data_IF_476157655446
#
_entry.id   IF_476157655446
#
_cell.length_a   1.000
_cell.length_b   1.000
_cell.length_c   1.000
_cell.angle_alpha   90.00
_cell.angle_beta   90.00
_cell.angle_gamma   90.00
#
_symmetry.space_group_name_H-M   'P 1'
#
loop_
_entity.id
_entity.type
_entity.pdbx_description
1 polymer ?
#
# COMPACT_ATOMS: atom_id res chain seq x y z
N UNK A 1 -6.82 9.26 -14.83
CA UNK A 1 -7.81 7.60 -14.77
C UNK A 1 -9.00 7.84 -14.09
N UNK A 2 -10.06 7.58 -14.61
CA UNK A 2 -11.62 7.71 -13.73
C UNK A 2 -12.20 6.56 -14.25
N UNK A 3 -12.03 5.42 -13.53
CA UNK A 3 -13.44 4.36 -13.12
C UNK A 3 -12.55 3.30 -12.17
N UNK A 4 -13.74 4.02 -11.49
CA UNK A 4 -14.24 2.80 -10.21
C UNK A 4 -15.92 3.40 -10.51
N UNK A 5 -16.47 2.18 -10.83
CA UNK A 5 -17.67 2.41 -11.54
C UNK A 5 -18.42 2.40 -9.74
N UNK A 6 -18.12 2.24 -8.96
CA UNK A 6 -18.66 2.03 -7.31
C UNK A 6 -19.68 0.96 -7.70
N UNK A 7 -19.24 -0.21 -8.51
CA UNK A 7 -20.29 -1.20 -9.02
C UNK A 7 -19.64 -2.47 -8.61
N UNK A 8 -19.75 -3.26 -7.85
CA UNK A 8 -19.08 -4.49 -7.67
C UNK A 8 -18.70 -5.40 -8.72
N UNK A 9 -17.57 -6.05 -9.08
CA UNK A 9 -17.13 -7.11 -9.82
C UNK A 9 -18.23 -8.11 -9.98
N UNK A 10 -18.36 -8.87 -10.97
CA UNK A 10 -19.22 -9.86 -11.24
C UNK A 10 -20.88 -9.78 -11.05
N UNK A 11 -21.58 -8.46 -10.78
CA UNK A 11 -22.67 -8.38 -10.70
C UNK A 11 -23.57 -7.53 -11.88
N UNK A 12 -23.36 -8.53 -12.67
CA UNK A 12 -24.49 -7.32 -14.11
C UNK A 12 -25.41 -6.44 -13.72
N UNK A 13 -26.41 -6.70 -12.74
CA UNK A 13 -27.13 -6.36 -12.42
C UNK A 13 -27.78 -5.70 -11.40
N UNK A 14 -26.51 -5.42 -10.52
CA UNK A 14 -26.53 -4.32 -9.56
C UNK A 14 -25.81 -4.78 -7.89
N UNK A 15 -26.25 -4.16 -7.00
CA UNK A 15 -26.06 -4.43 -5.82
C UNK A 15 -26.72 -5.47 -5.33
N UNK A 16 -26.16 -7.10 -5.36
CA UNK A 16 -27.01 -7.98 -4.82
C UNK A 16 -26.62 -8.39 -3.50
N UNK A 17 -27.49 -9.65 -2.89
CA UNK A 17 -27.15 -9.78 -0.93
C UNK A 17 -26.07 -10.62 -0.82
N UNK A 18 -25.97 -11.62 -1.79
CA UNK A 18 -24.98 -12.47 -2.09
C UNK A 18 -23.54 -12.15 -2.76
N UNK A 19 -23.48 -10.54 -3.35
CA UNK A 19 -21.90 -10.20 -3.65
C UNK A 19 -21.08 -11.03 -2.69
N UNK A 20 -19.85 -11.47 -4.08
CA UNK A 20 -18.79 -11.97 -3.12
C UNK A 20 -17.73 -10.89 -3.14
N UNK A 21 -17.99 -9.83 -4.47
CA UNK A 21 -17.10 -9.17 -5.21
C UNK A 21 -17.17 -7.73 -4.73
N UNK A 22 -17.22 -7.26 -3.48
CA UNK A 22 -17.52 -6.38 -2.98
C UNK A 22 -16.37 -5.26 -2.16
N UNK A 23 -15.64 -4.56 -2.57
CA UNK A 23 -14.52 -3.68 -2.02
C UNK A 23 -15.03 -2.82 -1.09
N UNK A 24 -14.46 -2.74 0.13
CA UNK A 24 -14.45 -1.56 1.12
C UNK A 24 -13.95 -0.28 1.50
N UNK A 25 -12.53 -0.48 1.22
CA UNK A 25 -11.56 0.56 1.22
C UNK A 25 -10.87 0.65 -0.11
N UNK A 26 -11.42 1.60 -0.62
CA UNK A 26 -10.47 2.14 -2.08
C UNK A 26 -10.27 3.85 -1.15
N UNK A 27 -9.52 4.12 -2.25
CA UNK A 27 -8.72 5.79 -2.59
C UNK A 27 -8.59 6.29 -4.22
N UNK A 28 -8.81 7.89 -3.95
CA UNK A 28 -8.76 8.47 -4.97
C UNK A 28 -7.36 9.01 -4.54
N UNK A 29 -6.84 9.05 -5.96
CA UNK A 29 -4.87 10.16 -6.14
C UNK A 29 -4.93 10.76 -7.46
N UNK A 30 -4.21 11.65 -7.66
CA UNK A 30 -3.97 12.23 -8.65
C UNK A 30 -3.24 11.11 -9.46
N UNK A 31 -3.35 10.86 -11.00
CA UNK A 31 -2.84 10.39 -12.07
C UNK A 31 -2.68 10.50 -13.35
N UNK A 32 -2.04 12.19 -13.04
CA UNK A 32 -1.56 12.75 -14.24
C UNK A 32 -0.38 11.96 -15.33
N UNK A 33 -0.33 12.31 -15.97
CA UNK A 33 0.87 11.54 -16.58
C UNK A 33 2.34 12.29 -16.61
N UNK A 34 3.22 11.59 -16.28
CA UNK A 34 4.78 12.40 -16.10
C UNK A 34 4.38 12.69 -14.42
N UNK A 35 3.61 13.55 -13.72
CA UNK A 35 3.41 13.99 -12.72
C UNK A 35 2.51 13.38 -11.38
N UNK A 36 2.19 12.15 -11.75
CA UNK A 36 1.84 11.54 -10.22
C UNK A 36 2.29 11.28 -9.36
N UNK A 37 3.82 11.21 -9.26
CA UNK A 37 3.90 11.33 -8.30
C UNK A 37 4.50 12.15 -7.68
N UNK A 38 4.79 13.73 -8.04
CA UNK A 38 4.85 14.98 -7.14
C UNK A 38 2.89 15.05 -7.24
N UNK A 39 2.54 14.85 -7.40
CA UNK A 39 0.95 15.21 -7.38
C UNK A 39 0.59 14.62 -6.01
N UNK A 40 0.82 13.45 -6.26
CA UNK A 40 0.41 11.95 -4.85
C UNK A 40 1.36 13.05 -3.74
N UNK A 41 2.64 13.03 -4.12
CA UNK A 41 3.77 13.70 -2.96
C UNK A 41 3.34 15.21 -2.30
N UNK A 42 3.17 15.72 -2.69
CA UNK A 42 2.27 16.94 -2.62
C UNK A 42 1.02 17.06 -1.98
N UNK A 43 0.19 15.87 -2.17
CA UNK A 43 -1.19 15.91 -1.01
C UNK A 43 -1.99 15.26 -2.07
N UNK A 44 -2.17 14.88 -3.02
CA UNK A 44 -3.61 14.78 -3.84
C UNK A 44 -3.79 13.39 -3.59
N UNK A 45 -4.01 12.66 -2.09
CA UNK A 45 -4.71 11.34 -2.29
C UNK A 45 -5.56 11.46 -1.27
N UNK A 46 -6.77 10.33 -1.22
CA UNK A 46 -7.50 10.07 0.14
C UNK A 46 -8.82 9.12 -0.35
N UNK A 47 -8.85 8.98 0.87
CA UNK A 47 -10.19 7.60 1.02
C UNK A 47 -11.02 7.85 0.67
N UNK A 48 -11.59 6.52 -0.07
CA UNK A 48 -12.69 6.20 -0.54
C UNK A 48 -13.41 5.18 -0.07
N UNK A 49 -14.36 5.12 1.08
CA UNK A 49 -15.10 4.32 1.49
C UNK A 49 -16.26 3.67 1.71
N UNK A 50 -16.37 2.01 0.90
CA UNK A 50 -17.81 1.48 0.71
C UNK A 50 -18.27 0.33 1.78
N UNK A 51 -19.36 1.00 1.92
CA UNK A 51 -19.97 0.06 2.61
C UNK A 51 -21.50 -1.03 2.17
N UNK A 52 -21.95 -2.29 2.63
CA UNK A 52 -22.39 -2.92 2.27
C UNK A 52 -23.59 -3.63 3.09
N UNK A 53 -24.76 -4.56 2.71
CA UNK A 53 -25.47 -4.41 4.22
C UNK A 53 -24.57 -5.65 5.56
N UNK A 54 -23.29 -5.98 5.23
CA UNK A 54 -22.69 -6.86 5.74
C UNK A 54 -21.32 -6.34 6.58
N UNK A 55 -20.88 -5.19 5.91
CA UNK A 55 -20.21 -4.23 6.48
C UNK A 55 -20.58 -2.90 6.17
N UNK A 56 -21.91 -3.12 7.48
CA UNK A 56 -22.34 -1.60 7.22
C UNK A 56 -22.51 -0.24 7.59
N UNK A 57 -20.92 -0.67 8.38
CA UNK A 57 -20.12 1.16 8.99
C UNK A 57 -21.03 1.43 10.20
N UNK A 58 -21.87 0.11 10.87
CA UNK A 58 -22.78 0.17 11.67
C UNK A 58 -22.16 -0.97 12.73
N UNK A 59 -22.21 -0.68 13.62
CA UNK A 59 -21.34 -1.94 15.07
C UNK A 59 -22.73 -2.09 16.01
N UNK A 60 -23.46 -1.62 15.73
CA UNK A 60 -24.96 -2.06 15.75
C UNK A 60 -26.24 -2.40 15.39
N UNK A 61 -26.01 -2.59 14.14
CA UNK A 61 -26.71 -2.98 12.95
C UNK A 61 -27.38 -4.36 13.39
N UNK A 62 -28.75 -4.42 13.37
CA UNK A 62 -29.60 -5.50 14.19
C UNK A 62 -30.08 -6.40 12.70
N UNK A 63 -29.67 -6.64 11.38
CA UNK A 63 -29.63 -7.47 10.73
C UNK A 63 -28.90 -8.36 11.07
N UNK A 64 -29.07 -9.26 10.47
CA UNK A 64 -28.45 -11.25 11.52
C UNK A 64 -27.17 -11.41 10.68
N UNK A 65 -27.06 -10.67 9.34
CA UNK A 65 -25.98 -11.12 8.39
C UNK A 65 -25.07 -9.87 8.77
N UNK A 66 -25.24 -8.82 9.58
CA UNK A 66 -24.40 -7.79 9.99
C UNK A 66 -23.11 -7.90 10.75
N UNK A 67 -21.95 -7.93 9.78
CA UNK A 67 -20.63 -8.33 10.70
C UNK A 67 -20.33 -7.47 12.14
N UNK A 68 -20.78 -6.35 12.45
CA UNK A 68 -20.96 -5.49 13.10
C UNK A 68 -19.46 -5.25 13.74
N UNK A 69 -18.46 -5.26 12.36
CA UNK A 69 -17.05 -4.59 12.71
C UNK A 69 -16.96 -3.04 13.46
N UNK A 70 -15.82 -2.67 13.98
CA UNK A 70 -15.88 -1.21 15.08
C UNK A 70 -16.32 -0.54 13.68
N UNK A 71 -16.99 0.64 14.32
CA UNK A 71 -17.46 1.57 12.87
C UNK A 71 -17.58 3.09 13.35
N UNK A 72 -17.72 3.89 12.97
CA UNK A 72 -18.16 5.37 13.06
C UNK A 72 -16.69 5.82 13.54
N UNK A 73 -16.47 6.37 14.96
CA UNK A 73 -15.17 7.22 15.44
C UNK A 73 -14.70 6.06 15.76
N UNK A 74 -14.57 4.88 15.46
CA UNK A 74 -13.99 3.45 16.14
C UNK A 74 -12.93 2.90 14.46
N UNK A 75 -13.79 3.44 13.23
CA UNK A 75 -13.20 2.88 11.94
C UNK A 75 -12.15 3.90 11.58
N UNK A 76 -11.11 4.06 11.84
CA UNK A 76 -9.94 5.16 11.52
C UNK A 76 -8.99 4.92 9.82
N UNK A 77 -8.94 5.61 9.00
CA UNK A 77 -8.15 5.83 8.08
C UNK A 77 -6.78 6.35 7.85
N UNK A 78 -5.87 5.46 8.03
CA UNK A 78 -4.81 5.58 8.30
C UNK A 78 -3.73 5.87 6.65
N UNK A 79 -3.78 7.08 5.77
CA UNK A 79 -2.72 7.01 4.87
C UNK A 79 -1.31 7.47 5.52
N UNK A 80 -0.60 6.39 5.30
CA UNK A 80 0.77 6.50 5.32
C UNK A 80 1.59 6.92 4.31
N UNK A 81 2.93 7.88 4.78
CA UNK A 81 3.53 8.30 3.62
C UNK A 81 5.22 8.39 4.12
N UNK A 82 5.94 8.61 3.29
CA UNK A 82 6.89 8.91 3.80
C UNK A 82 7.63 10.36 3.40
N UNK A 83 8.30 11.43 3.70
CA UNK A 83 8.42 12.40 3.63
C UNK A 83 9.71 13.22 3.79
N UNK A 84 10.66 13.93 3.33
CA UNK A 84 11.06 14.82 3.70
C UNK A 84 11.10 16.06 3.82
N UNK A 85 11.28 16.77 4.43
CA UNK A 85 11.54 17.91 4.78
C UNK A 85 12.42 19.31 4.96
N UNK A 86 12.75 20.62 4.33
CA UNK A 86 13.87 21.25 4.37
C UNK A 86 13.95 21.46 5.84
N UNK A 87 15.09 22.84 6.21
CA UNK A 87 15.16 22.71 7.91
C UNK A 87 14.27 24.56 7.97
N UNK A 88 13.33 24.56 6.89
CA UNK A 88 12.04 25.73 6.80
C UNK A 88 10.75 24.75 6.92
N UNK A 89 10.63 23.50 6.56
CA UNK A 89 9.72 22.35 7.05
C UNK A 89 8.98 22.34 5.65
N UNK A 90 9.37 22.54 4.58
CA UNK A 90 8.64 22.20 3.47
C UNK A 90 8.87 21.06 2.91
N UNK A 91 7.77 20.24 2.46
CA UNK A 91 8.02 19.01 1.77
C UNK A 91 9.03 19.11 0.69
N UNK A 92 10.20 18.51 1.04
CA UNK A 92 10.97 18.45 -0.01
C UNK A 92 11.01 16.89 -1.69
N UNK A 93 10.71 17.51 -2.09
CA UNK A 93 11.15 16.40 -3.93
C UNK A 93 11.94 17.20 -4.59
N UNK A 94 13.08 16.22 -5.29
CA UNK A 94 13.99 16.34 -6.07
C UNK A 94 14.71 15.38 -6.70
N UNK A 95 14.32 15.86 -7.59
CA UNK A 95 14.19 14.46 -9.19
C UNK A 95 15.91 14.59 -9.76
N UNK A 96 16.42 15.56 -9.67
CA UNK A 96 17.86 15.67 -9.31
C UNK A 96 18.76 15.08 -8.46
N UNK A 97 18.14 14.83 -6.83
CA UNK A 97 19.42 14.82 -5.83
C UNK A 97 18.28 14.17 -5.02
N UNK A 98 17.62 12.61 -5.10
CA UNK A 98 16.58 12.05 -4.37
C UNK A 98 17.24 11.04 -3.17
N UNK A 99 18.34 11.70 -3.15
CA UNK A 99 19.31 11.07 -1.46
C UNK A 99 19.37 12.19 -0.83
N UNK A 100 19.38 13.37 -1.14
CA UNK A 100 19.53 14.89 -1.19
C UNK A 100 20.54 15.68 -1.04
N UNK A 101 21.78 14.76 -1.37
CA UNK A 101 23.17 15.07 -1.29
C UNK A 101 23.93 15.78 -2.99
N UNK A 102 24.14 17.24 -2.62
CA UNK A 102 24.51 17.62 -3.76
C UNK A 102 25.89 17.36 -4.61
N UNK A 103 26.33 17.51 -5.74
CA UNK A 103 27.14 16.64 -6.25
C UNK A 103 28.72 17.64 -5.91
N UNK A 104 29.36 16.73 -5.91
CA UNK A 104 31.49 17.72 -5.14
C UNK A 104 31.14 18.31 -5.94
N UNK A 105 30.90 19.95 -6.40
CA UNK A 105 31.55 20.80 -7.38
C UNK A 105 33.04 20.53 -7.53
N UNK A 106 34.09 20.10 -6.99
CA UNK A 106 35.64 20.23 -6.97
C UNK A 106 36.31 19.49 -7.87
N UNK A 107 35.53 18.77 -8.16
CA UNK A 107 35.85 17.12 -9.84
C UNK A 107 35.02 16.83 -10.77
N UNK A 108 34.47 18.23 -11.42
CA UNK A 108 33.92 18.49 -12.48
C UNK A 108 34.51 17.54 -13.75
N UNK A 109 34.60 16.62 -14.14
CA UNK A 109 34.64 16.32 -15.83
C UNK A 109 34.71 17.10 -16.87
N UNK A 110 35.19 17.40 -17.66
CA UNK A 110 34.84 18.05 -18.80
C UNK A 110 33.76 17.24 -19.35
N UNK A 111 32.67 17.86 -20.29
CA UNK A 111 31.29 17.43 -20.96
C UNK A 111 32.11 16.37 -22.54
N UNK A 112 32.05 15.05 -22.24
CA UNK A 112 32.28 14.43 -23.63
C UNK A 112 31.47 14.23 -24.50
N UNK A 113 31.51 14.73 -26.61
CA UNK A 113 31.19 14.34 -27.10
C UNK A 113 31.22 13.23 -27.58
N UNK A 114 29.99 12.19 -27.50
CA UNK A 114 29.49 10.44 -27.33
C UNK A 114 29.16 10.20 -28.34
N UNK A 115 28.75 11.49 -29.45
CA UNK A 115 28.07 11.52 -30.87
C UNK A 115 26.72 10.58 -31.01
N UNK A 116 26.20 10.29 -31.38
CA UNK A 116 25.07 10.06 -32.39
C UNK A 116 24.92 8.60 -33.06
N UNK A 117 24.09 7.90 -33.49
CA UNK A 117 23.83 7.28 -34.51
C UNK A 117 23.72 7.81 -35.76
N UNK A 118 23.25 9.29 -36.18
CA UNK A 118 23.45 10.22 -37.04
C UNK A 118 25.13 10.71 -37.19
N UNK A 119 25.76 10.66 -36.61
CA UNK A 119 27.25 11.08 -36.80
C UNK A 119 27.02 12.34 -36.61
N UNK A 120 26.06 13.41 -35.91
CA UNK A 120 26.12 14.65 -35.07
C UNK A 120 27.08 14.60 -33.68
N UNK A 121 27.55 15.67 -33.65
CA UNK A 121 28.36 15.90 -31.87
C UNK A 121 26.70 15.69 -30.91
N UNK A 122 26.88 14.93 -29.68
CA UNK A 122 26.12 15.08 -28.97
C UNK A 122 26.64 15.24 -27.47
N UNK A 123 26.81 16.13 -27.10
CA UNK A 123 27.68 16.48 -26.02
C UNK A 123 27.05 15.72 -24.56
N UNK A 124 27.56 14.35 -23.87
CA UNK A 124 27.33 13.85 -22.96
C UNK A 124 28.09 15.04 -21.65
N UNK A 125 27.35 15.60 -21.02
CA UNK A 125 27.77 16.17 -19.71
C UNK A 125 27.34 14.89 -18.60
N UNK A 126 28.41 14.43 -17.59
CA UNK A 126 28.06 13.51 -16.99
C UNK A 126 27.87 14.35 -15.65
N UNK A 127 27.84 15.99 -15.76
CA UNK A 127 27.61 16.94 -14.41
C UNK A 127 26.28 17.60 -14.72
N UNK A 128 25.44 17.35 -15.99
CA UNK A 128 24.32 17.46 -16.33
C UNK A 128 23.46 17.02 -14.31
N UNK A 129 22.45 17.58 -13.67
CA UNK A 129 21.78 17.11 -13.00
C UNK A 129 20.67 16.10 -13.33
N UNK A 130 21.16 15.11 -14.12
CA UNK A 130 20.36 13.64 -14.79
C UNK A 130 18.72 13.49 -13.69
N UNK A 131 17.90 13.67 -14.52
CA UNK A 131 16.45 13.24 -13.86
C UNK A 131 16.85 11.75 -13.07
N UNK A 132 16.51 11.87 -12.59
CA UNK A 132 16.36 10.59 -11.74
C UNK A 132 15.11 9.44 -11.98
N UNK A 133 15.54 8.30 -12.42
CA UNK A 133 14.18 7.37 -12.46
C UNK A 133 14.22 6.33 -11.34
N UNK A 134 15.36 6.43 -9.99
CA UNK A 134 14.98 6.00 -9.15
C UNK A 134 13.22 6.05 -8.14
N UNK A 135 13.48 5.14 -7.12
CA UNK A 135 12.20 5.47 -6.12
C UNK A 135 13.16 6.37 -5.18
N UNK A 136 11.64 7.58 -4.68
CA UNK A 136 11.96 8.73 -3.76
C UNK A 136 11.90 8.24 -2.20
N UNK A 137 12.62 7.89 -1.53
CA UNK A 137 12.33 7.76 0.09
C UNK A 137 12.72 8.83 1.02
N UNK A 138 11.93 8.92 1.78
CA UNK A 138 11.84 10.02 2.76
C UNK A 138 12.21 9.49 3.96
N UNK A 139 13.01 10.51 5.10
CA UNK A 139 13.19 10.49 6.49
C UNK A 139 12.21 10.25 7.41
N UNK A 140 11.15 10.46 7.01
CA UNK A 140 9.94 10.78 8.06
C UNK A 140 8.82 10.35 7.72
N UNK A 141 8.22 9.36 8.34
CA UNK A 141 7.11 8.92 7.91
C UNK A 141 5.71 9.65 8.60
N UNK A 142 4.96 10.01 7.62
CA UNK A 142 3.62 10.81 8.00
C UNK A 142 2.73 9.52 7.75
N UNK A 143 1.53 10.02 8.43
CA UNK A 143 0.31 9.14 8.97
C UNK A 143 -0.75 10.47 8.71
N UNK A 144 -1.80 10.97 8.06
CA UNK A 144 -2.67 11.61 7.44
C UNK A 144 -1.94 13.03 7.41
N UNK A 145 -0.82 12.84 6.77
CA UNK A 145 0.13 14.36 6.75
C UNK A 145 0.54 14.70 8.20
N UNK A 146 0.68 13.94 9.24
CA UNK A 146 1.19 14.16 10.37
C UNK A 146 2.55 13.23 10.69
N UNK A 147 3.18 13.91 11.14
CA UNK A 147 4.92 13.33 11.45
C UNK A 147 4.71 12.28 12.81
N UNK A 148 4.75 11.25 12.45
CA UNK A 148 4.67 10.17 13.40
C UNK A 148 3.70 10.50 14.66
N UNK A 149 2.41 10.71 14.34
CA UNK A 149 1.39 11.40 15.16
C UNK A 149 1.09 9.77 16.49
N UNK A 150 0.20 10.50 17.47
CA UNK A 150 -0.28 10.07 18.85
C UNK A 150 -2.19 9.99 18.50
N UNK A 151 -2.77 8.99 18.98
CA UNK A 151 -4.31 8.77 19.16
C UNK A 151 -4.33 8.13 20.05
N UNK A 152 -5.17 8.72 21.34
CA UNK A 152 -5.78 8.55 22.40
C UNK A 152 -7.04 8.02 21.77
N UNK A 153 -6.67 6.39 22.54
CA UNK A 153 -7.88 5.04 22.37
C UNK A 153 -8.72 4.91 23.39
N UNK A 154 -10.26 4.51 23.43
CA UNK A 154 -10.77 3.96 24.16
C UNK A 154 -10.09 2.56 24.51
N UNK A 155 -10.62 2.00 25.56
CA UNK A 155 -9.78 0.42 25.41
C UNK A 155 -11.18 -0.33 25.13
N UNK A 156 -11.13 -0.64 23.73
CA UNK A 156 -11.99 -1.51 22.94
C UNK A 156 -11.48 -1.46 21.97
N UNK A 157 -12.33 -2.02 20.97
CA UNK A 157 -11.81 -2.78 19.48
C UNK A 157 -11.86 -1.91 18.98
N UNK A 158 -10.73 -0.46 17.55
CA UNK A 158 -10.83 -0.32 16.53
C UNK A 158 -10.27 -0.94 15.51
N UNK A 159 -11.20 -0.60 14.24
CA UNK A 159 -10.84 -0.88 12.60
C UNK A 159 -9.88 0.50 12.12
N UNK A 160 -8.66 0.15 11.71
CA UNK A 160 -7.76 1.10 11.03
C UNK A 160 -7.49 0.17 10.05
N UNK A 161 -7.63 1.31 8.75
CA UNK A 161 -7.53 1.01 7.27
C UNK A 161 -6.45 1.89 6.95
N UNK A 162 -5.23 0.79 7.04
CA UNK A 162 -4.14 1.47 6.26
C UNK A 162 -4.05 0.64 5.01
N UNK A 163 -3.56 2.58 4.53
CA UNK A 163 -3.01 2.85 2.88
C UNK A 163 -1.80 3.33 3.14
N UNK A 164 -0.78 2.60 2.05
CA UNK A 164 0.51 3.41 1.57
C UNK A 164 0.41 4.03 0.54
N UNK A 165 0.50 5.32 0.83
CA UNK A 165 -0.05 6.35 -0.30
C UNK A 165 1.27 6.97 -0.38
N UNK A 166 2.44 6.16 -0.03
CA UNK A 166 4.10 7.03 -0.64
C UNK A 166 4.25 6.47 -1.65
N UNK A 167 5.23 7.07 -2.75
CA UNK A 167 5.53 7.02 -4.50
C UNK A 167 6.25 5.83 -4.51
N UNK A 168 7.39 5.02 -3.17
CA UNK A 168 8.06 4.41 -3.08
C UNK A 168 8.71 3.32 -2.45
N UNK A 169 8.68 3.66 -1.00
CA UNK A 169 8.93 3.08 0.20
C UNK A 169 7.94 1.87 0.33
N UNK A 170 8.36 0.69 1.19
CA UNK A 170 7.55 -0.37 1.24
C UNK A 170 7.80 -0.58 2.47
N UNK A 171 6.54 -1.07 3.56
CA UNK A 171 6.91 -1.12 5.06
C UNK A 171 6.86 -3.08 5.18
N UNK A 172 7.27 -3.21 6.23
CA UNK A 172 6.61 -4.59 7.22
C UNK A 172 6.65 -3.32 8.39
N UNK A 173 5.32 -3.36 8.93
CA UNK A 173 4.88 -2.79 10.07
C UNK A 173 4.64 -4.20 11.00
N UNK A 174 4.18 -3.76 12.47
CA UNK A 174 4.47 -4.91 13.38
C UNK A 174 3.54 -3.87 14.66
N UNK A 175 2.88 -4.75 15.49
CA UNK A 175 2.62 -4.19 16.40
C UNK A 175 3.69 -3.94 17.74
N UNK A 176 4.54 -2.53 18.16
CA UNK A 176 5.10 -3.01 19.46
C UNK A 176 4.04 -2.20 20.92
N UNK A 177 4.08 -3.51 21.51
CA UNK A 177 3.55 -2.73 23.03
C UNK A 177 4.73 -2.68 24.24
N UNK A 178 4.44 -0.95 24.54
CA UNK A 178 4.80 -0.84 25.60
C UNK A 178 4.20 -0.62 26.96
N UNK A 179 4.57 -1.70 28.23
CA UNK A 179 4.30 -1.88 29.42
C UNK A 179 4.28 -0.88 30.08
N UNK A 180 3.58 0.30 30.67
CA UNK A 180 3.76 1.19 32.13
C UNK A 180 4.20 0.60 33.00
N UNK A 181 4.25 -0.73 33.08
CA UNK A 181 4.82 -1.33 34.78
C UNK A 181 5.99 -1.46 34.73
N UNK A 182 7.04 -1.20 33.72
CA UNK A 182 8.26 -1.14 33.11
C UNK A 182 8.47 -2.75 32.76
N UNK A 183 7.92 -3.41 32.17
CA UNK A 183 8.15 -4.55 31.75
C UNK A 183 8.46 -4.65 30.67
N UNK A 184 9.44 -5.67 30.09
CA UNK A 184 10.14 -5.10 28.03
C UNK A 184 9.27 -4.63 27.51
N UNK A 185 9.11 -4.56 25.79
CA UNK A 185 8.73 -4.11 24.90
C UNK A 185 8.16 -5.63 24.69
N UNK A 186 7.05 -5.36 23.75
CA UNK A 186 6.86 -7.18 23.19
C UNK A 186 6.11 -6.74 22.11
N UNK A 187 5.85 -7.76 20.82
CA UNK A 187 5.28 -7.81 19.93
C UNK A 187 3.62 -8.58 19.69
N UNK A 188 3.07 -7.57 19.74
CA UNK A 188 1.48 -8.36 19.56
C UNK A 188 1.02 -8.40 17.81
N UNK A 189 -0.29 -8.67 18.04
CA UNK A 189 -0.91 -9.46 16.58
C UNK A 189 -2.19 -8.36 15.95
N UNK A 190 -2.31 -8.18 14.78
CA UNK A 190 -2.94 -7.53 13.92
C UNK A 190 -3.81 -8.29 14.20
N UNK A 191 -5.65 -8.25 14.12
CA UNK A 191 -6.28 -8.90 12.87
C UNK A 191 -7.20 -8.35 11.90
N UNK A 192 -6.32 -9.06 10.70
CA UNK A 192 -6.80 -8.57 9.39
C UNK A 192 -7.64 -9.18 9.01
N UNK A 193 -8.77 -7.67 8.33
CA UNK A 193 -9.98 -7.91 7.81
C UNK A 193 -9.78 -8.51 5.98
N UNK A 194 -8.85 -7.38 5.44
CA UNK A 194 -9.27 -7.17 3.97
C UNK A 194 -7.26 -6.92 3.09
N UNK A 195 -7.54 -7.36 2.15
CA UNK A 195 -5.93 -6.99 1.58
C UNK A 195 -6.74 -6.04 0.25
N UNK A 196 -5.72 -5.38 -0.27
CA UNK A 196 -6.53 -4.29 -1.49
C UNK A 196 -8.09 -3.97 -1.28
N UNK A 197 -8.83 -3.88 0.14
CA UNK A 197 -10.02 -3.78 0.07
C UNK A 197 -10.88 -4.74 -0.02
N UNK A 198 -10.59 -5.98 -0.75
CA UNK A 198 -11.42 -7.12 -0.66
C UNK A 198 -11.18 -8.09 0.62
N UNK A 199 -12.71 -8.28 1.33
CA UNK A 199 -12.61 -8.90 2.42
C UNK A 199 -12.24 -9.98 2.13
N UNK A 200 -11.00 -10.99 3.58
CA UNK A 200 -11.03 -12.08 3.33
C UNK A 200 -12.24 -12.92 3.97
N UNK A 201 -12.21 -14.63 3.64
CA UNK A 201 -13.50 -15.13 3.85
C UNK A 201 -13.12 -15.36 5.59
N UNK A 202 -12.10 -15.69 6.22
CA UNK A 202 -12.61 -15.10 7.75
C UNK A 202 -10.78 -14.11 8.19
N UNK A 203 -11.21 -13.61 9.29
CA UNK A 203 -10.11 -13.04 9.68
C UNK A 203 -8.66 -13.29 9.65
N UNK A 204 -7.86 -12.70 10.02
CA UNK A 204 -6.57 -13.50 9.63
C UNK A 204 -5.75 -12.37 10.85
N UNK A 205 -4.89 -13.86 12.02
CA UNK A 205 -4.22 -12.55 12.75
C UNK A 205 -2.66 -13.30 12.43
N UNK A 206 -2.16 -11.76 12.24
CA UNK A 206 -0.92 -12.10 11.64
C UNK A 206 0.26 -10.89 12.73
N UNK A 207 1.61 -11.26 13.17
CA UNK A 207 2.32 -10.66 13.55
C UNK A 207 2.85 -8.91 12.67
N UNK A 208 2.58 -9.28 11.65
CA UNK A 208 3.33 -8.48 10.53
C UNK A 208 2.25 -8.28 8.99
N UNK A 209 2.57 -6.82 8.61
CA UNK A 209 1.83 -6.65 7.58
C UNK A 209 3.10 -5.87 6.12
N UNK A 210 3.34 -6.79 5.55
CA UNK A 210 3.85 -5.76 4.37
C UNK A 210 3.03 -5.25 3.41
N UNK A 211 2.70 -4.14 3.60
CA UNK A 211 2.09 -2.77 2.89
C UNK A 211 2.84 -2.53 1.68
N UNK A 212 2.64 -2.89 0.27
CA UNK A 212 3.53 -2.12 -0.59
C UNK A 212 2.66 -0.76 -1.31
N UNK A 213 3.02 0.04 -2.18
CA UNK A 213 3.04 1.35 -2.38
C UNK A 213 1.17 1.31 -3.34
N UNK A 214 0.32 1.70 -2.88
CA UNK A 214 -0.90 1.35 -3.50
C UNK A 214 -1.47 0.57 -2.68
N UNK A 215 -1.19 -0.49 -1.49
CA UNK A 215 -2.30 -1.36 -0.83
C UNK A 215 -2.61 -0.81 0.18
N UNK A 216 -3.59 -1.70 0.39
CA UNK A 216 -4.93 -1.20 1.44
C UNK A 216 -4.93 -2.52 2.35
N UNK A 217 -4.96 -2.34 4.08
CA UNK A 217 -5.06 -3.11 4.94
C UNK A 217 -6.12 -2.59 5.89
N UNK A 218 -7.27 -3.58 6.37
CA UNK A 218 -8.07 -3.21 6.80
C UNK A 218 -7.69 -4.52 8.29
N UNK A 219 -7.64 -3.32 9.56
CA UNK A 219 -7.31 -4.69 10.91
C UNK A 219 -7.52 -4.04 11.73
N UNK A 220 -8.00 -4.63 12.78
CA UNK A 220 -8.85 -4.52 14.22
C UNK A 220 -7.24 -5.11 14.86
N UNK A 221 -7.47 -3.54 15.90
CA UNK A 221 -6.59 -3.37 17.00
C UNK A 221 -7.75 -3.53 18.43
N UNK A 222 -7.23 -4.30 19.07
CA UNK A 222 -8.22 -4.68 20.02
C UNK A 222 -7.17 -4.35 21.69
N UNK A 223 -7.85 -2.96 21.60
CA UNK A 223 -7.42 -2.19 23.11
C UNK A 223 -7.81 -2.13 24.96
N UNK A 224 -8.82 -3.23 24.38
CA UNK A 224 -9.39 -3.63 25.80
C UNK A 224 -8.33 -4.42 26.83
N UNK A 225 -7.34 -5.22 25.98
CA UNK A 225 -6.57 -6.14 26.31
C UNK A 225 -5.09 -5.30 26.82
N UNK A 226 -5.13 -4.01 26.78
CA UNK A 226 -3.94 -3.44 27.61
C UNK A 226 -4.23 -2.66 28.55
N UNK A 227 -3.33 -1.59 29.31
CA UNK A 227 -3.68 -1.46 30.60
C UNK A 227 -3.75 0.33 30.16
N UNK A 228 -4.12 0.84 30.77
CA UNK A 228 -3.79 2.34 31.26
C UNK A 228 -2.30 2.81 31.32
N UNK A 229 -2.11 3.64 30.41
CA UNK A 229 -0.63 4.04 30.33
C UNK A 229 0.13 3.36 29.23
N UNK A 230 -0.27 2.19 28.85
CA UNK A 230 0.87 1.50 28.39
C UNK A 230 0.60 2.11 26.84
N UNK A 231 1.50 1.77 25.97
CA UNK A 231 1.79 2.75 24.83
C UNK A 231 1.66 1.19 23.95
N UNK A 232 0.60 1.49 22.65
CA UNK A 232 0.78 0.59 21.69
C UNK A 232 1.31 1.20 20.60
N UNK A 233 2.14 1.08 19.88
CA UNK A 233 2.74 1.54 18.34
C UNK A 233 2.62 0.49 17.14
N UNK A 234 2.22 0.96 16.01
CA UNK A 234 2.47 0.84 14.85
C UNK A 234 3.60 1.48 14.63
N UNK A 235 5.05 0.60 13.84
CA UNK A 235 6.22 0.58 13.76
C UNK A 235 6.85 -0.44 12.34
N UNK A 236 7.46 0.55 11.27
CA UNK A 236 8.02 -0.04 10.46
C UNK A 236 9.42 -0.81 10.67
N UNK A 237 9.97 -2.23 10.31
CA UNK A 237 11.01 -2.69 10.32
C UNK A 237 11.66 -3.12 9.53
N UNK A 238 11.12 -2.78 8.00
CA UNK A 238 11.78 -2.91 6.41
C UNK A 238 12.75 -2.15 6.61
N UNK A 239 14.70 -2.70 6.26
CA UNK A 239 15.08 -2.01 5.49
C UNK A 239 14.91 -1.70 4.28
N UNK A 240 15.03 0.03 3.63
CA UNK A 240 14.65 -0.16 1.86
C UNK A 240 16.04 0.73 1.83
N UNK A 241 16.28 -0.27 0.10
CA UNK A 241 17.51 0.91 -0.90
C UNK A 241 17.04 2.52 -0.21
N UNK A 242 18.45 3.12 0.03
CA UNK A 242 18.45 4.55 -0.53
C UNK A 242 17.70 5.22 -1.90
N UNK A 243 17.82 4.28 -3.18
CA UNK A 243 17.39 4.68 -4.71
C UNK A 243 15.75 4.25 -4.49
N UNK A 244 15.17 3.76 -3.64
CA UNK A 244 14.03 3.43 -3.26
C UNK A 244 13.37 1.88 -3.92
N UNK A 245 14.45 1.40 -4.28
CA UNK A 245 14.59 0.20 -5.58
C UNK A 245 13.52 -1.01 -4.77
N UNK A 246 13.28 -1.10 -3.58
CA UNK A 246 12.43 -1.91 -2.18
C UNK A 246 13.09 -2.25 -1.73
N UNK A 247 13.05 -3.25 -0.99
CA UNK A 247 13.72 -4.01 0.67
C UNK A 247 15.28 -3.94 0.42
N UNK A 248 16.44 -3.99 1.05
CA UNK A 248 17.60 -4.28 1.05
C UNK A 248 18.09 -5.76 1.68
N UNK A 249 17.36 -6.38 2.02
CA UNK A 249 17.12 -7.50 2.57
C UNK A 249 17.25 -7.51 4.45
N UNK A 250 17.55 -6.52 4.81
CA UNK A 250 17.44 -6.44 6.31
C UNK A 250 16.18 -5.83 6.81
N UNK A 251 15.94 -7.04 8.29
CA UNK A 251 15.00 -6.49 8.79
C UNK A 251 15.77 -5.44 10.12
N UNK A 252 15.42 -4.44 10.30
CA UNK A 252 15.84 -3.28 11.53
C UNK A 252 15.80 -3.91 12.86
N UNK A 253 16.41 -3.51 13.49
CA UNK A 253 16.56 -3.66 14.78
C UNK A 253 15.26 -2.83 15.36
N UNK A 254 14.92 -3.40 16.55
CA UNK A 254 13.94 -2.39 17.72
C UNK A 254 14.29 -0.86 17.47
N UNK A 255 15.80 -0.59 17.57
CA UNK A 255 16.31 0.72 17.65
C UNK A 255 16.63 1.80 16.55
N UNK A 256 16.13 0.50 15.54
CA UNK A 256 16.25 1.46 14.10
C UNK A 256 15.36 1.53 13.55
N UNK A 257 14.14 0.48 14.17
CA UNK A 257 12.64 0.85 13.55
C UNK A 257 12.07 1.87 13.98
N UNK A 258 11.03 2.39 12.25
CA UNK A 258 10.87 3.57 12.37
C UNK A 258 9.15 3.43 13.06
N UNK A 259 8.70 4.49 13.88
CA UNK A 259 7.68 4.61 14.43
C UNK A 259 6.81 4.98 13.26
N UNK A 260 5.65 4.32 12.98
CA UNK A 260 3.84 5.20 12.25
C UNK A 260 3.38 5.72 13.08
N UNK A 261 3.07 5.55 14.28
CA UNK A 261 1.78 5.80 14.56
C UNK A 261 2.09 5.29 16.11
N UNK A 262 1.18 6.10 16.78
CA UNK A 262 1.08 5.57 18.85
C UNK A 262 -0.20 5.94 18.84
N UNK A 263 -0.73 4.54 20.19
CA UNK A 263 -2.05 4.13 20.40
C UNK A 263 -1.69 4.79 21.79
N UNK A 264 -2.67 4.92 22.45
CA UNK A 264 -2.58 5.62 23.86
C UNK A 264 -3.79 4.95 24.50
N UNK A 265 -4.07 3.72 25.17
CA UNK A 265 -5.10 3.21 25.54
C UNK A 265 -5.20 3.92 27.08
N UNK A 266 -6.06 5.47 27.24
CA UNK A 266 -6.10 6.46 28.43
C UNK A 266 -7.43 6.03 29.07
N UNK A 267 -7.61 5.36 28.24
CA UNK A 267 -10.08 5.32 28.82
C UNK A 267 -10.09 4.05 30.15
N UNK A 268 -11.08 4.48 30.27
CA UNK A 268 -11.33 3.27 31.79
C UNK A 268 -11.66 1.76 31.35
N UNK A 269 -11.29 1.03 31.83
CA UNK A 269 -11.89 -0.38 31.78
C UNK A 269 -13.19 -0.85 31.11
N UNK A 270 -13.10 -1.86 30.56
CA UNK A 270 -14.79 -2.83 30.16
C UNK A 270 -15.73 -1.39 29.47
N UNK A 271 -15.04 -0.62 28.91
CA UNK A 271 -15.83 0.76 28.01
C UNK A 271 -16.46 -0.32 27.03
N UNK A 272 -17.94 0.26 26.90
CA UNK A 272 -18.93 -0.46 26.01
C UNK A 272 -18.67 -0.51 24.49
N UNK A 273 -18.23 -1.82 24.03
CA UNK A 273 -18.32 -2.48 22.93
C UNK A 273 -19.29 -3.45 22.02
N UNK A 274 -20.21 -2.73 21.51
CA UNK A 274 -20.66 -3.60 20.51
C UNK A 274 -20.46 -4.55 19.28
N UNK A 275 -18.79 -3.43 19.37
CA UNK A 275 -18.13 -4.54 17.87
C UNK A 275 -17.84 -5.93 17.77
N UNK A 276 -17.91 -6.04 17.01
CA UNK A 276 -17.60 -8.00 16.31
C UNK A 276 -16.58 -8.13 15.72
N UNK A 277 -15.89 -9.26 16.09
CA UNK A 277 -14.87 -9.93 14.67
C UNK A 277 -15.66 -11.18 14.78
N UNK A 278 -16.45 -11.03 13.30
CA UNK A 278 -16.87 -12.49 12.80
C UNK A 278 -15.79 -13.61 12.81
N UNK A 279 -16.35 -14.94 12.66
CA UNK A 279 -15.80 -15.99 12.32
C UNK A 279 -15.78 -16.18 10.82
N UNK A 280 -16.40 -15.52 10.19
CA UNK A 280 -16.56 -16.01 8.71
C UNK A 280 -16.84 -14.86 8.28
N UNK A 281 -16.55 -14.10 6.89
CA UNK A 281 -16.89 -12.64 6.45
C UNK A 281 -17.92 -13.53 4.73
N UNK A 282 -17.10 -12.85 3.53
CA UNK A 282 -17.70 -13.04 2.85
C UNK A 282 -16.81 -14.51 1.90
N UNK A 283 -17.27 -15.10 1.41
CA UNK A 283 -16.45 -16.41 0.24
C UNK A 283 -16.34 -15.37 -0.57
N UNK A 284 -14.88 -16.13 -0.71
CA UNK A 284 -14.33 -15.47 -2.43
C UNK A 284 -15.02 -16.21 -3.76
N UNK A 285 -15.09 -15.50 -5.09
CA UNK A 285 -15.72 -16.15 -6.26
C UNK A 285 -14.63 -17.44 -6.45
N UNK A 286 -15.29 -17.86 -7.01
CA UNK A 286 -14.78 -19.29 -7.58
C UNK A 286 -14.37 -18.93 -9.18
N UNK A 287 -12.66 -18.95 -9.41
CA UNK A 287 -12.51 -19.46 -10.46
C UNK A 287 -13.06 -19.99 -11.80
N UNK A 288 -13.94 -20.03 -12.58
CA UNK A 288 -14.25 -20.84 -13.89
C UNK A 288 -13.54 -21.03 -14.84
N UNK A 289 -12.87 -21.90 -15.09
CA UNK A 289 -11.87 -22.06 -15.89
C UNK A 289 -12.11 -22.18 -17.44
N UNK A 290 -12.99 -22.28 -17.63
CA UNK A 290 -13.87 -22.86 -18.75
C UNK A 290 -13.57 -21.15 -19.48
N UNK A 291 -14.22 -19.93 -18.66
CA UNK A 291 -13.72 -18.47 -18.89
C UNK A 291 -12.36 -18.38 -19.44
N UNK A 292 -11.89 -19.13 -19.44
CA UNK A 292 -10.10 -18.29 -19.65
C UNK A 292 -9.85 -18.90 -20.82
N UNK A 293 -9.55 -17.12 -21.74
CA UNK A 293 -9.57 -17.21 -23.16
C UNK A 293 -7.91 -16.96 -23.51
N UNK A 294 -7.19 -16.76 -22.81
CA UNK A 294 -6.02 -16.45 -22.95
C UNK A 294 -4.55 -16.20 -21.72
N UNK A 295 -3.74 -16.95 -21.90
CA UNK A 295 -2.52 -16.46 -21.10
C UNK A 295 -1.49 -15.39 -21.88
N UNK A 296 -1.11 -14.20 -20.75
CA UNK A 296 -0.36 -13.25 -21.07
C UNK A 296 0.97 -13.14 -20.11
N UNK A 297 1.74 -12.75 -20.79
CA UNK A 297 3.16 -12.48 -19.69
C UNK A 297 3.60 -10.73 -20.16
N UNK A 298 3.81 -10.44 -18.73
CA UNK A 298 4.13 -8.89 -18.73
C UNK A 298 5.33 -8.85 -17.67
N UNK A 299 6.22 -8.52 -18.47
CA UNK A 299 7.32 -8.23 -18.17
C UNK A 299 7.90 -6.63 -17.69
N UNK A 300 8.40 -6.71 -16.70
CA UNK A 300 8.89 -5.73 -15.98
C UNK A 300 9.98 -5.61 -15.82
N UNK A 301 10.80 -4.67 -16.30
CA UNK A 301 12.44 -4.31 -16.70
C UNK A 301 12.49 -2.87 -16.57
N UNK A 302 14.10 -2.76 -16.76
CA UNK A 302 15.14 -1.32 -16.51
C UNK A 302 15.77 -1.28 -18.36
N UNK A 303 15.21 -0.38 -19.46
CA UNK A 303 15.66 -0.39 -20.41
C UNK A 303 16.18 0.92 -20.85
N UNK A 304 17.56 1.08 -21.19
CA UNK A 304 17.86 2.14 -21.71
C UNK A 304 17.92 3.36 -20.71
N UNK A 305 18.04 3.80 -18.95
CA UNK A 305 17.96 4.18 -18.51
C UNK A 305 16.00 4.15 -18.00
N UNK A 306 15.09 3.86 -18.63
CA UNK A 306 13.77 3.90 -18.13
C UNK A 306 13.13 2.58 -17.65
N UNK A 307 11.84 2.36 -17.04
CA UNK A 307 10.78 1.62 -16.29
C UNK A 307 10.19 1.09 -17.77
N UNK A 308 9.64 0.17 -18.22
CA UNK A 308 9.23 -0.51 -19.06
C UNK A 308 8.47 -1.71 -18.97
N UNK A 309 7.38 -2.15 -19.97
CA UNK A 309 6.70 -3.30 -19.08
C UNK A 309 6.75 -3.94 -20.77
N UNK A 310 7.37 -4.95 -20.96
CA UNK A 310 7.34 -5.59 -22.29
C UNK A 310 8.69 -4.70 -23.33
N UNK A 311 9.52 -4.44 -22.73
CA UNK A 311 9.98 -3.75 -23.20
C UNK A 311 9.64 -2.56 -24.27
N UNK A 312 8.78 -1.21 -23.22
CA UNK A 312 8.00 -0.66 -23.90
C UNK A 312 7.71 0.76 -22.70
N UNK A 313 8.10 1.87 -23.32
CA UNK A 313 7.37 2.95 -22.19
C UNK A 313 6.00 3.07 -22.24
N UNK A 314 5.53 3.41 -21.16
CA UNK A 314 4.21 4.23 -20.96
C UNK A 314 3.96 4.69 -22.58
N UNK A 315 3.07 4.65 -23.00
CA UNK A 315 2.29 5.52 -24.40
C UNK A 315 0.99 5.96 -23.77
N UNK A 316 0.49 6.76 -23.48
CA UNK A 316 -1.27 7.00 -23.32
C UNK A 316 -2.35 6.24 -24.76
N UNK A 317 -1.35 6.07 -25.63
CA UNK A 317 -2.14 6.17 -27.18
C UNK A 317 -2.40 4.51 -27.39
N UNK A 318 -1.19 3.91 -26.65
CA UNK A 318 -0.99 2.53 -27.18
C UNK A 318 -2.39 1.52 -26.52
N UNK A 319 -2.52 0.59 -26.98
CA UNK A 319 -2.96 -0.78 -26.38
C UNK A 319 -2.53 -2.28 -26.28
N UNK A 320 -2.28 -2.33 -25.18
CA UNK A 320 -1.02 -3.35 -25.24
C UNK A 320 -1.89 -4.79 -25.07
N UNK A 321 -3.01 -4.64 -24.42
CA UNK A 321 -4.10 -6.17 -24.70
C UNK A 321 -5.88 -5.64 -24.41
N UNK A 322 -6.10 -5.97 -25.55
CA UNK A 322 -7.67 -6.36 -25.44
C UNK A 322 -7.82 -7.87 -25.11
N UNK A 323 -9.12 -7.50 -24.19
CA UNK A 323 -9.77 -8.24 -23.51
C UNK A 323 -11.21 -8.53 -24.24
N UNK A 324 -11.36 -9.73 -24.27
CA UNK A 324 -13.21 -10.22 -24.62
C UNK A 324 -13.83 -10.34 -23.12
N UNK A 325 -15.04 -9.19 -22.97
CA UNK A 325 -15.89 -8.87 -22.21
C UNK A 325 -16.65 -10.29 -21.59
N UNK A 326 -16.58 -10.28 -20.49
CA UNK A 326 -17.08 -11.39 -19.87
C UNK A 326 -16.38 -12.85 -20.17
N UNK A 327 -14.85 -12.47 -20.23
CA UNK A 327 -13.90 -13.95 -20.42
C UNK A 327 -13.19 -13.51 -19.02
N UNK A 328 -12.13 -14.37 -18.99
CA UNK A 328 -11.16 -14.61 -18.03
C UNK A 328 -10.01 -14.43 -18.86
N UNK A 329 -8.97 -13.65 -18.19
CA UNK A 329 -7.27 -14.40 -19.17
C UNK A 329 -6.70 -14.03 -17.36
N UNK A 330 -5.03 -14.81 -17.68
CA UNK A 330 -4.27 -15.27 -16.66
C UNK A 330 -3.17 -14.65 -17.09
N UNK A 331 -2.84 -13.63 -16.26
CA UNK A 331 -1.48 -13.11 -16.05
C UNK A 331 -0.10 -13.04 -15.27
N UNK A 332 0.57 -13.70 -16.20
CA UNK A 332 1.74 -13.83 -15.55
C UNK A 332 2.41 -12.10 -15.53
N UNK A 333 3.00 -11.77 -14.25
CA UNK A 333 3.61 -10.32 -14.21
C UNK A 333 4.91 -11.32 -13.47
N UNK A 334 6.03 -10.40 -14.39
CA UNK A 334 7.18 -11.26 -13.87
C UNK A 334 8.41 -9.72 -13.69
N UNK A 335 8.91 -9.92 -12.79
CA UNK A 335 9.86 -8.78 -12.74
C UNK A 335 11.50 -9.67 -13.20
N UNK A 336 11.70 -8.77 -14.30
CA UNK A 336 13.14 -9.97 -14.96
C UNK A 336 14.27 -9.25 -13.99
N UNK A 337 14.20 -8.14 -13.89
CA UNK A 337 15.12 -7.74 -12.41
C UNK A 337 15.17 -8.35 -11.69
N UNK A 338 16.27 -8.46 -10.95
CA UNK A 338 16.95 -8.92 -9.18
C UNK A 338 16.70 -7.55 -8.59
N UNK A 339 16.92 -6.71 -8.69
CA UNK A 339 17.43 -5.31 -7.96
C UNK A 339 16.19 -5.01 -7.49
N UNK A 340 15.11 -4.72 -8.66
CA UNK A 340 13.95 -3.76 -7.97
C UNK A 340 12.72 -4.30 -7.90
N UNK A 341 11.97 -4.06 -6.91
CA UNK A 341 10.49 -4.28 -6.74
C UNK A 341 9.78 -3.83 -7.03
N UNK A 342 8.02 -3.95 -7.78
CA UNK A 342 7.66 -3.50 -8.56
C UNK A 342 5.83 -4.18 -8.02
N UNK A 343 5.70 -2.73 -7.04
CA UNK A 343 4.40 -3.41 -6.54
C UNK A 343 3.24 -3.29 -8.02
N UNK A 344 2.85 -4.06 -8.74
CA UNK A 344 2.02 -3.94 -10.15
C UNK A 344 0.74 -3.90 -9.53
N UNK A 345 -0.38 -2.66 -10.15
CA UNK A 345 -1.54 -2.46 -10.30
C UNK A 345 -2.34 -2.79 -11.82
N UNK A 346 -3.36 -3.32 -11.63
CA UNK A 346 -4.39 -3.60 -13.00
C UNK A 346 -5.71 -2.42 -12.45
N UNK A 347 -5.88 -1.76 -13.27
CA UNK A 347 -7.49 -1.28 -13.11
C UNK A 347 -8.44 -2.02 -13.69
N UNK A 348 -9.76 -1.48 -13.47
CA UNK A 348 -11.39 -1.91 -14.07
C UNK A 348 -11.91 -3.15 -13.36
N UNK A 349 -11.05 -4.48 -13.32
CA UNK A 349 -10.99 -5.24 -13.06
C UNK A 349 -10.40 -5.81 -11.42
N UNK A 350 -10.45 -6.45 -10.45
CA UNK A 350 -10.15 -7.69 -9.31
C UNK A 350 -9.75 -8.89 -9.79
N UNK A 351 -8.79 -9.13 -9.64
CA UNK A 351 -8.12 -10.43 -9.41
C UNK A 351 -7.08 -11.26 -8.38
N UNK A 352 -7.50 -12.72 -8.74
CA UNK A 352 -7.38 -13.98 -7.47
C UNK A 352 -5.27 -14.16 -7.64
N UNK A 353 -5.08 -13.81 -7.11
CA UNK A 353 -3.25 -14.67 -7.02
C UNK A 353 -3.20 -16.14 -7.15
N UNK A 354 -3.13 -16.43 -8.65
CA UNK A 354 -3.26 -18.05 -8.44
C UNK A 354 -2.01 -18.13 -8.12
N UNK A 355 -0.68 -18.01 -7.96
CA UNK A 355 0.93 -18.66 -7.65
C UNK A 355 1.75 -17.12 -7.58
N UNK A 356 2.41 -17.50 -7.04
CA UNK A 356 3.46 -16.30 -6.30
C UNK A 356 4.96 -17.15 -6.33
N UNK A 357 6.04 -16.94 -7.66
CA UNK A 357 7.30 -17.58 -8.00
C UNK A 357 7.22 -19.13 -7.86
N UNK A 358 5.53 -19.83 -8.12
CA UNK A 358 5.48 -20.88 -8.37
C UNK A 358 4.92 -21.72 -6.88
N UNK A 359 4.61 -20.98 -5.91
CA UNK A 359 4.00 -21.29 -4.70
C UNK A 359 2.82 -20.73 -4.71
N UNK A 360 2.12 -21.47 -4.08
CA UNK A 360 0.14 -21.22 -3.81
C UNK A 360 0.37 -19.56 -3.08
N UNK A 361 -0.65 -18.66 -3.41
CA UNK A 361 -0.50 -17.52 -2.24
C UNK A 361 -0.91 -17.96 -0.88
N UNK A 362 -0.19 -17.27 -0.05
CA UNK A 362 -0.79 -17.36 1.21
C UNK A 362 -2.01 -16.42 1.54
N UNK A 363 -2.18 -17.07 2.91
CA UNK A 363 -3.97 -16.58 3.19
C UNK A 363 -4.05 -15.06 3.29
N UNK A 364 -2.90 -14.17 3.47
CA UNK A 364 -3.04 -12.41 3.34
C UNK A 364 -3.49 -12.06 1.87
N UNK A 365 -2.41 -13.04 0.91
CA UNK A 365 -3.05 -12.94 -0.85
C UNK A 365 -3.84 -13.49 -1.18
N UNK A 366 -4.53 -14.32 -0.60
CA UNK A 366 -5.76 -15.37 -1.15
C UNK A 366 -6.90 -13.68 -1.10
N UNK A 367 -7.06 -12.90 -0.22
CA UNK A 367 -7.86 -11.57 -0.24
C UNK A 367 -8.27 -10.97 -2.01
N UNK A 368 -6.71 -11.01 -2.31
CA UNK A 368 -6.51 -10.44 -3.70
C UNK A 368 -7.20 -10.67 -5.14
#
# INVERSE_FOLDING_TARGET
>A
DHHYANFPAGSPGGWEADNTEIMNTLWYHDHRLDFTATNVYAGLSGFYLLFDERDSGNERDTNPNAFRLPSGKYDIPLIIHDVMFTAEGQARWDFFLPDGTPPVVATRPAPVDVGNSQGTSDAYDSNRLQYTTQGMIGDRITVNRIIQPYLDVRRRKYRFRILNGGPSRLYRLFLQVIPANGAPPYIDTFVVLSNDGNLLEAPLETDELEVYVANRFDVIIDFSRYRRGDKVRIMNRMGIRDDGAGPDGYTLSDDEAMGVIEFRPNGIRNYPDPSRIPRTMRALPEIDMNEVRRRRLFVFDYDNGLWTVNARLMDPNRVDAKIERGSAEIWTFRNEGNAWAHPVHTHFEEFQILEVNGRPPTAIERAR
#
